data_IF_826790113698
#
_entry.id   IF_826790113698
#
_cell.length_a   1.000
_cell.length_b   1.000
_cell.length_c   1.000
_cell.angle_alpha   90.00
_cell.angle_beta   90.00
_cell.angle_gamma   90.00
#
_symmetry.space_group_name_H-M   'P 1'
#
loop_
_entity.id
_entity.type
_entity.pdbx_description
1 polymer ?
#
# COMPACT_ATOMS: atom_id res chain seq x y z
N UNK A 1 27.33 -2.54 3.07
CA UNK A 1 27.93 -3.93 3.25
C UNK A 1 26.05 -4.60 2.91
N UNK A 2 26.13 -4.95 1.84
CA UNK A 2 24.84 -5.36 1.43
C UNK A 2 24.30 -6.80 2.15
N UNK A 3 23.02 -7.77 2.68
CA UNK A 3 23.65 -8.62 3.14
C UNK A 3 21.48 -8.76 3.68
N UNK A 4 20.67 -9.46 3.41
CA UNK A 4 20.76 -10.55 2.42
C UNK A 4 18.70 -10.70 2.64
N UNK A 5 18.15 -11.02 0.95
CA UNK A 5 17.24 -11.27 0.67
C UNK A 5 16.53 -12.48 1.14
N UNK A 6 15.26 -12.11 1.47
CA UNK A 6 14.37 -13.45 1.58
C UNK A 6 14.15 -14.48 0.25
N UNK A 7 15.25 -15.98 0.16
CA UNK A 7 14.73 -16.55 -0.65
C UNK A 7 13.73 -17.51 -0.34
N UNK A 8 12.67 -17.47 -1.39
CA UNK A 8 11.47 -18.25 -1.08
C UNK A 8 11.91 -19.93 -1.52
N UNK A 9 12.22 -20.75 -0.69
CA UNK A 9 11.95 -22.10 -1.04
C UNK A 9 10.32 -22.98 -1.43
N UNK A 10 10.52 -22.69 -3.30
CA UNK A 10 9.12 -23.77 -3.51
C UNK A 10 9.61 -24.86 -3.32
N UNK A 11 9.09 -25.73 -2.63
CA UNK A 11 8.95 -27.09 -2.80
C UNK A 11 8.15 -27.71 -3.69
N UNK A 12 8.81 -28.10 -5.20
CA UNK A 12 8.31 -28.66 -5.65
C UNK A 12 8.54 -30.08 -5.67
N UNK A 13 6.96 -30.71 -4.69
CA UNK A 13 6.70 -32.19 -5.11
C UNK A 13 6.05 -32.45 -6.55
N UNK A 14 7.11 -32.66 -7.57
CA UNK A 14 6.78 -33.82 -8.41
C UNK A 14 6.86 -34.93 -7.78
N UNK A 15 5.52 -35.82 -8.29
CA UNK A 15 5.79 -37.03 -8.31
C UNK A 15 6.34 -38.55 -8.82
N UNK A 16 6.58 -39.15 -8.18
CA UNK A 16 7.20 -40.20 -8.68
C UNK A 16 6.89 -41.20 -8.20
N UNK A 17 6.11 -42.22 -8.37
CA UNK A 17 5.98 -44.26 -8.00
C UNK A 17 7.17 -44.99 -7.50
N UNK A 18 6.88 -45.25 -6.68
CA UNK A 18 6.69 -47.01 -6.27
C UNK A 18 7.07 -47.45 -4.93
N UNK A 19 7.05 -48.64 -4.97
CA UNK A 19 6.37 -49.88 -3.45
C UNK A 19 7.71 -49.99 -2.64
N UNK A 20 7.47 -50.24 -1.46
CA UNK A 20 8.38 -51.00 -0.78
C UNK A 20 8.83 -51.15 0.35
N UNK A 21 9.40 -51.89 1.10
CA UNK A 21 10.44 -52.18 2.62
C UNK A 21 10.78 -51.35 3.48
N UNK A 22 9.36 -51.46 4.66
CA UNK A 22 10.33 -51.85 5.87
C UNK A 22 11.14 -51.19 7.02
N UNK A 23 10.75 -51.58 7.98
CA UNK A 23 10.99 -51.41 9.12
C UNK A 23 12.40 -51.50 9.60
N UNK A 24 13.14 -50.53 10.20
CA UNK A 24 13.48 -50.65 11.35
C UNK A 24 14.13 -50.09 12.41
N UNK A 25 13.68 -49.44 13.57
CA UNK A 25 14.65 -49.06 14.48
C UNK A 25 15.69 -46.99 14.49
N UNK A 26 14.53 -46.07 15.27
CA UNK A 26 15.31 -45.87 16.70
C UNK A 26 13.95 -44.91 17.06
N UNK A 27 13.96 -45.63 18.40
CA UNK A 27 13.21 -44.72 19.45
C UNK A 27 14.51 -43.67 20.19
N UNK A 28 13.75 -42.27 19.90
CA UNK A 28 14.52 -41.02 20.27
C UNK A 28 13.09 -40.50 20.90
N UNK A 29 12.41 -40.63 21.95
CA UNK A 29 11.92 -39.38 22.89
C UNK A 29 11.50 -37.96 22.13
N UNK A 30 10.11 -38.17 22.06
CA UNK A 30 9.69 -36.58 21.71
C UNK A 30 9.51 -36.10 23.32
N UNK A 31 9.92 -34.60 23.66
CA UNK A 31 9.66 -34.17 24.97
C UNK A 31 8.97 -32.54 24.95
N UNK A 32 7.62 -33.05 24.46
CA UNK A 32 6.72 -31.94 24.35
C UNK A 32 5.44 -32.16 24.86
N UNK A 33 5.20 -31.80 26.16
CA UNK A 33 3.94 -32.19 26.75
C UNK A 33 2.67 -30.99 25.97
N UNK A 34 3.02 -30.28 25.47
CA UNK A 34 2.02 -28.87 24.88
C UNK A 34 2.56 -28.93 23.13
N UNK A 35 1.66 -29.55 22.87
CA UNK A 35 1.09 -29.61 21.08
C UNK A 35 1.41 -28.67 20.33
N UNK A 36 2.28 -27.79 20.49
CA UNK A 36 2.94 -26.78 19.49
C UNK A 36 4.07 -27.76 18.63
N UNK A 37 3.99 -27.08 16.90
CA UNK A 37 5.34 -27.06 16.69
C UNK A 37 6.28 -26.67 16.71
N UNK A 38 7.31 -27.00 16.86
CA UNK A 38 8.30 -26.34 16.63
C UNK A 38 8.76 -25.27 16.02
N UNK A 39 8.11 -25.44 15.25
CA UNK A 39 7.95 -23.84 13.88
C UNK A 39 7.55 -22.60 14.76
N UNK A 40 6.45 -23.04 15.38
CA UNK A 40 6.00 -21.39 16.46
C UNK A 40 6.74 -21.13 17.96
N UNK A 41 7.47 -22.64 18.01
CA UNK A 41 8.45 -22.41 19.24
C UNK A 41 9.20 -21.45 18.95
N UNK A 42 10.53 -21.99 18.02
CA UNK A 42 11.46 -21.25 17.35
C UNK A 42 11.19 -19.49 16.94
N UNK A 43 10.15 -19.45 16.49
CA UNK A 43 8.97 -18.00 16.24
C UNK A 43 9.07 -17.31 17.33
N UNK A 44 8.69 -17.88 18.73
CA UNK A 44 8.33 -17.26 19.29
C UNK A 44 9.65 -16.64 20.28
N UNK A 45 10.41 -17.22 20.62
CA UNK A 45 11.82 -17.07 20.61
C UNK A 45 12.80 -15.85 19.68
N UNK A 46 12.28 -15.67 18.96
CA UNK A 46 12.71 -14.81 17.74
C UNK A 46 12.08 -13.36 17.79
N UNK A 47 11.07 -13.15 18.25
CA UNK A 47 9.60 -11.81 18.13
C UNK A 47 9.56 -11.68 19.04
N UNK A 48 10.06 -10.13 19.61
CA UNK A 48 9.44 -9.47 20.69
C UNK A 48 8.83 -9.74 21.43
N UNK A 49 8.63 -10.21 22.27
CA UNK A 49 7.51 -10.52 23.52
C UNK A 49 6.62 -8.97 23.70
N UNK A 50 5.12 -8.75 23.47
CA UNK A 50 5.04 -7.87 23.83
C UNK A 50 5.04 -7.65 24.93
N UNK A 51 5.74 -6.65 25.77
CA UNK A 51 6.27 -5.95 26.90
C UNK A 51 5.15 -5.21 27.79
N UNK A 52 4.88 -5.04 28.64
CA UNK A 52 4.22 -4.21 29.64
C UNK A 52 4.73 -2.78 29.35
N UNK A 53 5.87 -2.63 29.11
CA UNK A 53 6.47 -1.15 28.52
C UNK A 53 5.56 -0.50 27.10
N UNK A 54 6.13 -1.82 26.17
CA UNK A 54 5.20 -1.36 25.01
C UNK A 54 4.20 -1.14 25.11
N UNK A 55 2.81 -1.83 25.57
CA UNK A 55 1.71 -1.77 26.07
C UNK A 55 1.67 -0.42 26.80
N UNK A 56 2.43 0.14 27.60
CA UNK A 56 1.90 1.37 28.61
C UNK A 56 2.05 2.17 27.86
N UNK A 57 3.34 2.49 26.50
CA UNK A 57 3.76 3.11 25.47
C UNK A 57 2.65 3.48 24.63
N UNK A 58 1.86 2.27 24.09
CA UNK A 58 0.29 2.39 23.26
C UNK A 58 -0.43 3.32 24.21
N UNK A 59 -0.74 3.05 24.88
CA UNK A 59 -1.71 3.14 25.64
C UNK A 59 -1.49 5.27 26.21
N UNK A 60 -0.42 5.38 26.02
CA UNK A 60 0.16 6.69 26.32
C UNK A 60 0.24 7.48 25.23
N UNK A 61 0.23 6.72 23.81
CA UNK A 61 0.00 7.70 22.66
C UNK A 61 -1.51 7.54 22.13
N UNK A 62 -2.28 7.08 22.74
CA UNK A 62 -3.67 7.07 22.31
C UNK A 62 -4.24 7.96 23.14
N UNK A 63 -3.62 8.43 24.07
CA UNK A 63 -4.19 9.12 25.77
C UNK A 63 -3.76 10.69 25.35
N UNK A 64 -3.11 11.27 24.09
CA UNK A 64 -2.61 12.36 23.77
C UNK A 64 -3.52 13.12 22.99
N UNK A 65 -4.45 14.33 23.34
CA UNK A 65 -5.57 14.70 22.39
C UNK A 65 -5.13 15.56 21.49
N UNK A 66 -5.39 15.33 20.01
CA UNK A 66 -4.36 16.42 19.08
C UNK A 66 -4.92 17.55 19.31
N UNK A 67 -5.93 18.38 20.07
CA UNK A 67 -6.31 19.43 19.88
C UNK A 67 -5.21 20.65 20.68
N UNK A 68 -4.08 20.08 21.31
CA UNK A 68 -3.62 21.08 22.30
C UNK A 68 -2.00 21.31 20.92
N UNK A 69 -1.79 20.88 20.30
CA UNK A 69 -0.63 21.33 19.35
C UNK A 69 -1.36 21.89 18.18
N UNK A 70 -2.24 22.45 17.37
CA UNK A 70 -3.04 23.06 16.79
C UNK A 70 -3.20 24.72 17.43
N UNK A 71 -2.26 25.36 17.11
CA UNK A 71 -2.38 27.03 17.29
C UNK A 71 -1.00 27.51 15.96
N UNK A 72 -0.95 27.33 14.79
CA UNK A 72 -0.84 28.56 14.00
C UNK A 72 -1.41 28.67 12.53
N UNK A 73 -1.94 29.83 13.14
CA UNK A 73 -2.15 30.98 12.24
C UNK A 73 -2.86 30.34 10.69
N UNK A 74 -4.05 30.50 10.99
CA UNK A 74 -5.13 30.91 9.35
C UNK A 74 -4.75 32.88 9.18
N UNK A 75 -3.88 32.42 7.85
CA UNK A 75 -3.97 33.53 7.08
C UNK A 75 -4.76 33.27 6.04
N UNK A 76 -6.49 33.99 5.75
CA UNK A 76 -6.84 34.23 4.51
C UNK A 76 -6.80 34.62 3.60
N UNK A 77 -6.74 33.86 2.55
CA UNK A 77 -5.67 34.78 1.25
C UNK A 77 -7.12 34.56 0.74
N UNK A 78 -8.16 35.10 0.11
CA UNK A 78 -8.77 35.54 -1.08
C UNK A 78 -8.28 35.64 -2.49
N UNK A 79 -8.39 34.97 -3.00
CA UNK A 79 -7.76 35.03 -4.67
C UNK A 79 -8.59 34.92 -5.85
N UNK A 80 -9.24 35.41 -5.74
CA UNK A 80 -9.57 35.85 -7.85
C UNK A 80 -10.06 33.88 -8.39
N UNK A 81 -11.24 33.41 -8.77
CA UNK A 81 -11.61 32.61 -9.55
C UNK A 81 -11.20 33.01 -11.19
N UNK A 82 -10.04 32.72 -11.21
CA UNK A 82 -9.75 33.02 -12.92
C UNK A 82 -9.66 31.85 -12.84
N UNK A 83 -10.62 30.99 -13.95
CA UNK A 83 -10.87 29.56 -14.22
C UNK A 83 -9.92 28.68 -14.55
N UNK A 84 -8.77 28.56 -13.79
CA UNK A 84 -7.17 27.83 -13.87
C UNK A 84 -7.71 26.46 -13.21
N UNK A 85 -6.56 25.66 -13.60
CA UNK A 85 -6.38 24.20 -13.18
C UNK A 85 -6.57 24.38 -11.74
N UNK A 86 -6.82 23.53 -10.99
CA UNK A 86 -6.89 23.28 -9.31
C UNK A 86 -6.59 21.58 -9.55
N UNK A 87 -5.27 21.42 -8.62
CA UNK A 87 -5.30 20.06 -8.71
C UNK A 87 -6.42 19.44 -7.21
N UNK A 88 -6.56 20.42 -6.72
CA UNK A 88 -7.60 19.81 -5.19
C UNK A 88 -8.76 19.69 -5.65
N UNK A 89 -9.45 20.12 -6.86
CA UNK A 89 -10.33 20.12 -7.39
C UNK A 89 -10.55 18.56 -7.70
N UNK A 90 -9.22 18.76 -8.12
CA UNK A 90 -9.25 17.09 -9.68
C UNK A 90 -9.24 15.92 -8.40
N UNK A 91 -8.20 16.12 -7.67
CA UNK A 91 -8.02 15.12 -6.72
C UNK A 91 -9.50 14.82 -5.70
N UNK A 92 -10.67 16.25 -5.27
CA UNK A 92 -11.62 15.85 -4.76
C UNK A 92 -12.77 15.27 -5.96
N UNK A 93 -12.51 15.28 -7.33
CA UNK A 93 -13.51 14.37 -7.92
C UNK A 93 -13.22 13.14 -8.25
N UNK A 94 -11.93 12.65 -7.89
CA UNK A 94 -11.17 11.23 -7.76
C UNK A 94 -11.79 10.76 -6.44
N UNK A 95 -11.48 11.53 -5.68
CA UNK A 95 -12.09 11.05 -4.28
C UNK A 95 -13.54 10.83 -3.93
N UNK A 96 -14.27 11.57 -4.24
CA UNK A 96 -16.02 10.64 -4.69
C UNK A 96 -15.98 9.62 -5.23
N UNK A 97 -15.51 8.96 -5.76
CA UNK A 97 -15.53 7.66 -6.24
C UNK A 97 -15.29 6.57 -5.32
N UNK A 98 -16.24 5.66 -4.28
CA UNK A 98 -16.33 5.02 -3.88
C UNK A 98 -15.24 3.75 -3.61
N UNK A 99 -14.72 3.62 -4.55
CA UNK A 99 -13.87 2.69 -5.15
C UNK A 99 -12.45 3.29 -4.96
N UNK A 100 -12.08 4.79 -4.68
CA UNK A 100 -11.14 4.86 -5.17
C UNK A 100 -9.87 5.23 -3.47
N UNK A 101 -9.00 4.77 -3.16
CA UNK A 101 -8.20 4.64 -2.38
C UNK A 101 -7.64 6.23 -2.28
N UNK A 102 -7.00 7.08 -1.02
CA UNK A 102 -7.11 8.45 -1.31
C UNK A 102 -5.40 8.58 -2.20
N UNK A 103 -4.50 7.18 -1.90
CA UNK A 103 -3.55 7.68 -2.51
C UNK A 103 -3.37 7.21 -4.40
N UNK A 104 -4.45 7.05 -4.46
CA UNK A 104 -4.80 6.84 -6.27
C UNK A 104 -5.16 8.08 -6.92
N UNK A 105 -5.68 8.72 -5.94
CA UNK A 105 -6.84 9.82 -6.54
C UNK A 105 -5.64 11.08 -6.12
N UNK A 106 -4.64 10.87 -5.38
CA UNK A 106 -3.39 11.93 -5.34
C UNK A 106 -2.96 11.43 -6.85
N UNK A 107 -2.66 10.37 -7.07
CA UNK A 107 -1.54 9.93 -8.17
C UNK A 107 -2.67 10.65 -9.14
N UNK A 108 -3.72 10.44 -9.92
CA UNK A 108 -4.65 10.74 -10.90
C UNK A 108 -4.79 12.18 -10.94
N UNK A 109 -4.66 13.00 -10.11
CA UNK A 109 -4.94 14.81 -9.94
C UNK A 109 -3.29 15.36 -10.21
N UNK A 110 -1.96 14.42 -9.98
CA UNK A 110 -1.10 14.85 -10.28
C UNK A 110 -0.33 14.05 -11.71
N UNK A 111 -0.92 13.41 -11.96
CA UNK A 111 -0.76 12.95 -13.63
C UNK A 111 -1.87 13.97 -14.19
N UNK A 112 -2.81 14.37 -13.66
CA UNK A 112 -3.55 15.54 -14.61
C UNK A 112 -2.75 16.53 -14.94
N UNK A 113 -2.09 17.18 -13.64
CA UNK A 113 -0.99 18.04 -13.90
C UNK A 113 -0.18 18.18 -15.05
N UNK A 114 0.64 16.87 -15.33
CA UNK A 114 2.03 17.09 -16.47
C UNK A 114 0.73 17.12 -17.23
N UNK A 115 -0.65 16.54 -17.42
CA UNK A 115 -0.70 16.88 -19.23
C UNK A 115 -1.55 18.41 -19.08
N UNK A 116 -2.35 19.29 -18.19
CA UNK A 116 -2.36 20.46 -18.44
C UNK A 116 -1.57 21.08 -18.45
N UNK A 117 -0.60 20.92 -17.98
CA UNK A 117 0.82 22.12 -17.67
C UNK A 117 1.20 22.76 -18.78
N UNK A 118 1.43 23.91 -19.05
CA UNK A 118 2.10 24.76 -20.00
C UNK A 118 3.91 24.78 -20.02
N UNK A 119 3.98 24.78 -18.93
CA UNK A 119 5.60 24.47 -18.87
C UNK A 119 6.47 24.25 -20.23
N UNK A 120 7.83 24.73 -20.47
CA UNK A 120 8.35 24.77 -21.67
C UNK A 120 9.66 24.07 -21.65
N UNK A 121 10.45 24.00 -20.16
CA UNK A 121 11.50 23.50 -19.90
C UNK A 121 10.92 22.22 -18.38
N UNK A 122 11.81 21.71 -18.72
CA UNK A 122 12.10 20.32 -17.57
C UNK A 122 11.88 20.60 -15.94
N UNK A 123 13.23 21.84 -15.90
CA UNK A 123 12.56 22.26 -14.54
C UNK A 123 11.53 23.18 -14.27
N UNK A 124 10.78 23.53 -14.74
CA UNK A 124 9.57 24.70 -14.87
C UNK A 124 8.57 23.62 -14.85
N UNK A 125 8.27 22.28 -15.12
CA UNK A 125 7.15 20.82 -14.78
C UNK A 125 7.78 20.30 -13.32
N UNK A 126 8.87 20.28 -13.16
CA UNK A 126 9.19 19.75 -11.83
C UNK A 126 8.79 20.58 -10.70
N UNK A 127 9.12 21.88 -10.99
CA UNK A 127 9.05 23.17 -10.26
C UNK A 127 7.17 22.73 -9.82
N UNK A 128 6.41 23.09 -10.64
CA UNK A 128 5.03 22.85 -11.00
C UNK A 128 4.17 21.44 -10.29
N UNK A 129 5.06 20.65 -10.74
CA UNK A 129 4.21 19.30 -9.96
C UNK A 129 5.09 19.26 -8.63
N UNK A 130 6.08 19.72 -7.91
CA UNK A 130 6.37 19.56 -6.97
C UNK A 130 5.30 20.42 -5.57
N UNK A 131 4.93 21.68 -6.52
CA UNK A 131 4.19 22.47 -6.00
C UNK A 131 2.63 22.20 -5.88
N UNK A 132 2.42 21.61 -6.94
CA UNK A 132 1.60 20.51 -6.85
C UNK A 132 0.86 19.63 -5.80
N UNK A 133 2.16 18.76 -5.55
CA UNK A 133 2.12 18.24 -4.49
C UNK A 133 1.97 18.55 -2.94
N UNK A 134 3.11 19.55 -3.03
CA UNK A 134 3.11 20.42 -1.66
C UNK A 134 1.60 21.14 -1.26
N UNK A 135 0.60 21.20 -1.94
CA UNK A 135 -0.57 21.89 -1.41
C UNK A 135 -1.25 20.80 -1.63
N UNK A 136 -1.23 19.41 -1.94
CA UNK A 136 -2.32 17.88 -1.79
C UNK A 136 -1.41 17.52 -0.41
N UNK A 137 -0.68 17.77 -0.05
CA UNK A 137 -0.01 17.50 1.18
C UNK A 137 -0.63 18.16 2.34
N UNK A 138 -0.69 19.83 2.10
CA UNK A 138 -1.12 20.68 2.89
C UNK A 138 -2.94 20.85 2.77
N UNK A 139 -3.25 20.29 1.92
CA UNK A 139 -4.72 20.31 2.45
C UNK A 139 -4.92 19.26 3.18
N UNK A 140 -4.57 18.01 3.19
CA UNK A 140 -4.41 16.86 4.08
C UNK A 140 -3.32 16.27 5.19
N UNK A 141 -3.07 17.29 6.13
CA UNK A 141 -1.87 17.13 6.82
C UNK A 141 -1.96 15.77 7.73
N UNK A 142 -2.95 15.27 7.63
CA UNK A 142 -3.13 13.90 8.74
C UNK A 142 -2.88 12.18 7.82
N UNK A 143 -3.49 12.37 6.55
CA UNK A 143 -3.16 11.42 5.38
C UNK A 143 -1.59 11.64 5.45
N UNK A 144 -1.19 10.28 5.80
CA UNK A 144 -0.25 9.40 5.59
C UNK A 144 -0.05 8.75 4.02
N UNK A 145 -1.53 8.47 3.57
CA UNK A 145 -1.57 7.81 2.49
C UNK A 145 -1.76 8.86 1.50
N UNK A 146 -2.28 9.84 1.63
CA UNK A 146 -2.09 11.21 0.57
C UNK A 146 -0.57 11.41 0.39
N UNK A 147 0.08 11.49 1.14
CA UNK A 147 1.65 11.92 1.58
C UNK A 147 2.37 10.94 0.70
N UNK A 148 2.26 9.97 1.61
CA UNK A 148 2.83 8.71 0.52
C UNK A 148 2.64 8.40 -1.09
N UNK A 149 1.28 8.76 -1.75
CA UNK A 149 1.12 8.66 -3.14
C UNK A 149 1.52 9.88 -3.83
N UNK A 150 1.99 10.98 -2.90
CA UNK A 150 2.37 11.86 -3.94
C UNK A 150 4.13 11.86 -3.79
N UNK A 151 4.72 11.43 -2.65
CA UNK A 151 6.07 10.77 -2.94
C UNK A 151 6.56 9.73 -4.10
N UNK A 152 5.96 8.71 -3.92
CA UNK A 152 5.93 7.77 -4.70
C UNK A 152 5.41 8.02 -6.18
N UNK A 153 4.88 8.87 -6.57
CA UNK A 153 4.27 9.49 -7.98
C UNK A 153 5.84 10.51 -8.49
N UNK A 154 5.83 11.21 -7.73
CA UNK A 154 7.19 12.02 -8.07
C UNK A 154 8.54 11.53 -7.89
N UNK A 155 8.83 10.22 -7.14
CA UNK A 155 10.07 9.41 -7.31
C UNK A 155 10.00 8.62 -8.65
N UNK A 156 8.55 8.23 -9.30
CA UNK A 156 8.21 7.54 -10.33
C UNK A 156 8.54 8.19 -11.49
N UNK A 157 7.70 9.43 -11.25
CA UNK A 157 8.15 10.68 -12.70
C UNK A 157 9.70 10.96 -12.96
N UNK A 158 10.14 11.16 -11.89
CA UNK A 158 11.58 12.26 -11.83
C UNK A 158 12.86 11.62 -12.09
N UNK A 159 12.68 9.56 -11.60
CA UNK A 159 13.46 8.80 -11.26
C UNK A 159 13.91 8.17 -12.87
N UNK A 160 12.95 8.83 -14.08
CA UNK A 160 13.53 8.62 -15.60
C UNK A 160 14.65 9.59 -16.27
N UNK A 161 15.55 8.65 -16.69
CA UNK A 161 16.24 9.07 -17.81
C UNK A 161 15.90 9.74 -18.79
N UNK A 162 14.78 10.07 -18.85
CA UNK A 162 13.59 10.94 -19.88
C UNK A 162 14.34 12.88 -20.09
N UNK A 163 15.25 12.69 -18.87
CA UNK A 163 15.64 14.10 -18.80
C UNK A 163 16.96 14.44 -19.34
N UNK A 164 17.38 12.69 -20.17
CA UNK A 164 18.67 12.82 -21.50
C UNK A 164 17.92 13.63 -22.69
N UNK A 165 16.99 13.86 -23.01
CA UNK A 165 16.48 13.97 -24.24
C UNK A 165 16.59 15.25 -24.75
N UNK A 166 17.18 15.74 -25.58
CA UNK A 166 16.97 16.94 -26.32
C UNK A 166 15.97 17.67 -26.67
N UNK A 167 15.00 17.15 -27.05
CA UNK A 167 13.01 17.47 -26.96
C UNK A 167 12.17 17.25 -26.12
N UNK A 168 12.09 18.75 -24.70
CA UNK A 168 10.67 18.57 -24.11
C UNK A 168 9.90 18.30 -24.38
N UNK A 169 8.83 18.12 -25.83
CA UNK A 169 7.43 17.60 -25.75
C UNK A 169 7.87 16.37 -25.87
N UNK A 170 8.76 15.47 -26.51
CA UNK A 170 8.72 13.85 -26.63
C UNK A 170 9.54 14.00 -24.78
N UNK A 171 10.25 14.27 -24.14
CA UNK A 171 10.04 13.98 -22.73
C UNK A 171 8.54 13.98 -21.76
N UNK A 172 7.75 15.28 -21.99
CA UNK A 172 6.26 15.33 -21.41
C UNK A 172 5.98 14.25 -22.21
N UNK A 173 5.88 14.07 -22.88
CA UNK A 173 4.52 12.72 -23.49
C UNK A 173 4.90 11.76 -22.96
N UNK A 174 6.01 11.52 -22.41
CA UNK A 174 6.56 9.99 -21.79
C UNK A 174 6.47 9.96 -20.50
N UNK A 175 6.28 11.26 -19.97
CA UNK A 175 6.23 11.54 -18.44
C UNK A 175 4.46 11.51 -18.39
N UNK A 176 3.53 11.85 -19.45
CA UNK A 176 2.39 11.63 -19.61
C UNK A 176 2.19 10.18 -19.34
N UNK A 177 2.48 9.31 -20.25
CA UNK A 177 2.31 7.99 -20.50
C UNK A 177 2.84 7.04 -19.20
N UNK A 178 3.51 7.40 -18.27
CA UNK A 178 4.00 6.71 -17.24
C UNK A 178 3.17 7.46 -16.22
N UNK A 179 2.55 8.57 -15.84
CA UNK A 179 1.91 9.09 -14.87
C UNK A 179 0.68 8.22 -15.27
N UNK A 180 0.16 8.26 -16.27
CA UNK A 180 -1.38 7.76 -16.69
C UNK A 180 -1.17 6.00 -16.63
N UNK A 181 0.08 5.27 -16.68
CA UNK A 181 0.36 3.94 -17.02
C UNK A 181 0.28 3.41 -14.92
N UNK A 182 0.83 4.48 -14.41
CA UNK A 182 1.15 4.56 -12.67
C UNK A 182 -0.15 4.31 -12.26
N UNK A 183 -1.21 5.46 -12.55
CA UNK A 183 -2.66 5.65 -11.94
C UNK A 183 -2.85 4.01 -12.52
N UNK A 184 -3.47 3.48 -13.50
CA UNK A 184 -3.71 2.28 -14.24
C UNK A 184 -3.30 1.11 -13.24
N UNK A 185 -2.36 1.02 -12.88
CA UNK A 185 -1.71 -0.19 -11.85
C UNK A 185 -2.27 -0.03 -10.65
N UNK A 186 -2.52 1.26 -10.57
CA UNK A 186 -2.78 1.52 -8.76
C UNK A 186 -4.47 1.55 -8.75
N UNK A 187 -5.18 1.24 -9.82
CA UNK A 187 -6.59 1.56 -10.05
C UNK A 187 -6.67 0.02 -10.35
N UNK A 188 -5.88 -1.30 -10.80
CA UNK A 188 -6.08 -2.40 -10.57
C UNK A 188 -5.29 -3.28 -9.40
N UNK A 189 -4.84 -2.66 -8.71
CA UNK A 189 -3.95 -3.39 -7.85
C UNK A 189 -5.10 -3.70 -6.83
N UNK A 190 -6.25 -3.49 -6.53
CA UNK A 190 -6.63 -3.96 -4.90
C UNK A 190 -7.23 -5.21 -5.93
N UNK A 191 -8.16 -5.41 -7.36
CA UNK A 191 -7.89 -6.45 -7.68
C UNK A 191 -6.78 -7.60 -8.26
N UNK A 192 -5.84 -7.49 -8.13
CA UNK A 192 -4.46 -7.84 -7.99
C UNK A 192 -4.38 -9.08 -7.22
N UNK A 193 -4.63 -7.70 -6.17
CA UNK A 193 -4.05 -8.44 -4.03
C UNK A 193 -5.58 -9.09 -4.31
N UNK A 194 -6.77 -8.83 -4.30
CA UNK A 194 -7.74 -10.10 -4.19
C UNK A 194 -7.49 -11.60 -4.87
N UNK A 195 -7.01 -11.34 -6.09
CA UNK A 195 -7.00 -12.63 -6.69
C UNK A 195 -5.29 -13.19 -6.28
N UNK A 196 -4.84 -12.73 -6.33
CA UNK A 196 -3.20 -13.67 -5.68
C UNK A 196 -3.66 -14.01 -3.94
N UNK A 197 -4.21 -12.96 -3.78
CA UNK A 197 -4.87 -13.06 -1.84
C UNK A 197 -5.96 -14.61 -1.07
N UNK A 198 -6.52 -14.57 -2.62
CA UNK A 198 -7.75 -15.50 -1.89
C UNK A 198 -7.36 -17.15 -1.96
N UNK A 199 -5.66 -17.72 -2.54
CA UNK A 199 -5.37 -18.75 -2.09
C UNK A 199 -5.00 -19.05 -0.60
N UNK A 200 -4.91 -17.85 0.35
CA UNK A 200 -4.64 -18.13 1.45
C UNK A 200 -6.12 -18.47 2.35
N UNK A 201 -7.10 -18.25 1.51
CA UNK A 201 -8.47 -18.23 2.61
C UNK A 201 -8.59 -19.97 2.29
N UNK A 202 -9.19 -21.13 2.95
CA UNK A 202 -9.09 -22.12 2.54
C UNK A 202 -11.04 -22.67 3.41
N UNK A 203 -11.19 -23.96 2.83
CA UNK A 203 -12.34 -24.21 3.15
C UNK A 203 -12.61 -24.59 5.22
N UNK A 204 -13.65 -24.17 5.82
CA UNK A 204 -14.11 -24.22 6.78
C UNK A 204 -13.16 -23.23 7.65
N UNK A 205 -12.00 -22.25 7.29
CA UNK A 205 -11.42 -21.60 7.99
C UNK A 205 -11.75 -20.14 8.37
N UNK A 206 -11.15 -19.59 9.63
CA UNK A 206 -12.22 -18.38 10.44
C UNK A 206 -11.28 -16.91 10.34
N UNK A 207 -11.45 -16.43 10.00
CA UNK A 207 -10.52 -14.80 9.68
C UNK A 207 -10.92 -14.09 10.74
N UNK A 208 -10.00 -13.63 11.28
CA UNK A 208 -10.51 -12.17 12.02
C UNK A 208 -10.15 -10.91 11.44
N UNK A 209 -10.55 -9.57 11.13
CA UNK A 209 -10.80 -8.46 10.38
C UNK A 209 -10.64 -7.25 11.43
N UNK A 210 -9.88 -6.42 11.66
CA UNK A 210 -10.35 -5.21 11.89
C UNK A 210 -10.54 -4.01 11.35
N UNK A 211 -11.00 -3.07 11.99
CA UNK A 211 -11.67 -2.23 11.25
C UNK A 211 -12.57 -2.14 9.46
N UNK A 212 -12.38 -1.29 8.96
CA UNK A 212 -13.10 -1.22 7.66
C UNK A 212 -11.93 -1.10 6.83
N UNK A 213 -11.08 -2.18 5.74
CA UNK A 213 -10.62 -2.28 4.84
C UNK A 213 -11.16 -2.78 3.33
N UNK A 214 -11.25 -1.64 2.62
CA UNK A 214 -11.86 -1.93 0.57
C UNK A 214 -11.00 -3.48 0.58
N UNK A 215 -9.61 -3.69 0.30
CA UNK A 215 -8.78 -4.18 0.05
C UNK A 215 -9.29 -5.44 0.59
N UNK A 216 -9.74 -5.82 1.62
CA UNK A 216 -9.74 -7.17 2.68
C UNK A 216 -11.44 -7.37 2.07
N UNK A 217 -11.98 -6.61 1.95
CA UNK A 217 -13.59 -6.99 1.59
C UNK A 217 -13.51 -7.61 0.13
N UNK A 218 -12.47 -7.09 -0.81
CA UNK A 218 -12.20 -7.28 -2.00
C UNK A 218 -11.91 -8.57 -1.90
N UNK A 219 -10.63 -8.92 -1.14
CA UNK A 219 -10.40 -10.62 -1.07
C UNK A 219 -11.28 -11.27 -0.83
N UNK A 220 -12.26 -11.19 0.70
CA UNK A 220 -13.31 -11.87 0.81
C UNK A 220 -14.55 -12.21 0.13
N UNK A 221 -15.00 -10.97 -0.72
CA UNK A 221 -15.49 -11.41 -1.90
C UNK A 221 -15.36 -12.03 -3.33
N UNK A 222 -14.38 -12.72 -3.16
CA UNK A 222 -13.53 -12.90 -4.53
C UNK A 222 -12.90 -14.73 -3.68
N UNK A 223 -12.83 -14.39 -2.39
CA UNK A 223 -13.25 -16.18 -2.13
C UNK A 223 -14.35 -16.47 -1.81
N UNK A 224 -15.53 -16.00 -1.27
CA UNK A 224 -16.59 -16.06 -1.63
C UNK A 224 -17.11 -16.46 -2.95
N UNK A 225 -16.97 -15.62 -4.21
CA UNK A 225 -17.36 -16.19 -5.47
C UNK A 225 -16.92 -17.37 -5.92
N UNK A 226 -15.63 -17.96 -5.36
CA UNK A 226 -14.80 -19.03 -5.65
C UNK A 226 -15.45 -20.12 -4.92
N UNK A 227 -16.52 -20.13 -4.24
CA UNK A 227 -17.29 -21.23 -3.64
C UNK A 227 -16.42 -20.92 -2.19
N UNK A 228 -15.37 -20.84 -1.54
CA UNK A 228 -14.98 -20.79 -0.50
C UNK A 228 -16.00 -21.02 0.97
N UNK A 229 -16.11 -21.75 1.80
CA UNK A 229 -16.72 -21.80 2.95
C UNK A 229 -15.98 -21.42 3.67
N UNK A 230 -15.87 -20.22 4.95
CA UNK A 230 -15.02 -19.45 5.84
C UNK A 230 -16.22 -18.77 6.73
N UNK A 231 -15.64 -18.26 7.95
CA UNK A 231 -16.36 -17.48 9.04
C UNK A 231 -15.55 -16.36 9.05
N UNK A 232 -16.36 -15.28 9.06
CA UNK A 232 -15.14 -13.66 9.75
C UNK A 232 -15.84 -13.21 11.04
N UNK A 233 -15.00 -12.94 11.54
CA UNK A 233 -15.07 -11.76 13.24
C UNK A 233 -14.52 -10.71 13.01
N UNK A 234 -15.13 -9.58 12.98
CA UNK A 234 -14.87 -8.48 12.60
C UNK A 234 -14.77 -7.41 13.84
N UNK A 235 -13.60 -6.78 14.29
CA UNK A 235 -13.61 -5.71 15.34
C UNK A 235 -13.89 -4.53 14.93
N UNK A 236 -14.53 -3.84 15.68
CA UNK A 236 -14.97 -2.64 15.22
C UNK A 236 -13.30 -1.42 15.33
#
# INVERSE_FOLDING_TARGET
MWRRSASFVLDKRVNTSEREEEEAMADELNPNPSGMSAYYQTRAEHHGVVTSDWLAQAHAAAARDPASAAAVEEEEGGGEKKGGYSVIDEFNFWRKKPDLAEAVAAIMALASVIRSSEATTMMELEIELKKASDSLKSWDTTSISLSAGCDLFMRYVTRTSALEYEDFNAAKSRLIERGEKFGEISLRARRTIAMLSQDFIFDGCTIMVHGFSRVVLEVLKMAASNRKLFRVFCTG
#
